data_IF_511930455725
#
_entry.id   IF_511930455725
#
_cell.length_a   1.000
_cell.length_b   1.000
_cell.length_c   1.000
_cell.angle_alpha   90.00
_cell.angle_beta   90.00
_cell.angle_gamma   90.00
#
_symmetry.space_group_name_H-M   'P 1'
#
loop_
_entity.id
_entity.type
_entity.pdbx_description
1 polymer ?
#
# COMPACT_ATOMS: atom_id res chain seq x y z
N UNK A 1 -6.15 -0.11 -15.23
CA UNK A 1 -6.11 -0.92 -14.29
C UNK A 1 -6.02 -0.37 -13.04
N UNK A 2 -5.52 1.30 -12.47
CA UNK A 2 -6.16 1.82 -11.31
C UNK A 2 -7.01 2.82 -11.71
N UNK A 3 -8.07 3.37 -11.08
CA UNK A 3 -8.76 4.25 -11.24
C UNK A 3 -8.92 4.71 -10.03
N UNK A 4 -9.51 5.96 -9.66
CA UNK A 4 -9.82 6.55 -8.86
C UNK A 4 -11.05 6.92 -8.22
N UNK A 5 -11.83 6.87 -6.92
CA UNK A 5 -13.05 6.89 -6.34
C UNK A 5 -12.96 7.79 -5.02
N UNK A 6 -14.53 8.36 -4.22
CA UNK A 6 -13.93 8.82 -3.17
C UNK A 6 -13.24 8.36 -2.02
N UNK A 7 -12.79 7.38 -2.45
CA UNK A 7 -12.11 6.44 -1.39
C UNK A 7 -10.54 6.51 -1.66
N UNK A 8 -9.89 6.78 -2.76
CA UNK A 8 -8.99 6.98 -3.10
C UNK A 8 -8.16 6.27 -4.10
N UNK A 9 -6.80 6.20 -4.78
CA UNK A 9 -6.34 4.84 -5.61
C UNK A 9 -6.95 3.50 -5.66
N UNK A 10 -7.56 2.99 -6.70
CA UNK A 10 -8.14 2.06 -6.16
C UNK A 10 -7.58 1.23 -7.62
N UNK A 11 -7.32 -0.28 -6.93
CA UNK A 11 -7.08 -1.33 -8.51
C UNK A 11 -8.01 -2.37 -8.54
N UNK A 12 -8.87 -2.01 -9.60
CA UNK A 12 -10.30 -3.25 -9.64
C UNK A 12 -10.00 -4.20 -9.84
N UNK A 13 -9.40 -4.77 -10.46
CA UNK A 13 -8.69 -6.06 -10.71
C UNK A 13 -8.11 -6.64 -9.96
N UNK A 14 -7.56 -5.91 -8.50
CA UNK A 14 -6.72 -6.71 -7.09
C UNK A 14 -7.87 -6.67 -6.18
N UNK A 15 -8.72 -5.73 -6.43
CA UNK A 15 -10.04 -5.33 -5.46
C UNK A 15 -8.97 -4.32 -4.08
N UNK A 16 -8.01 -3.78 -4.20
CA UNK A 16 -7.43 -2.86 -3.29
C UNK A 16 -6.94 -1.49 -3.35
N UNK A 17 -6.88 -0.74 -2.57
CA UNK A 17 -6.40 0.23 -2.33
C UNK A 17 -5.07 0.58 -2.41
N UNK A 18 -4.57 2.26 -2.77
CA UNK A 18 -3.55 2.57 -2.30
C UNK A 18 -3.34 3.58 -1.18
N UNK A 19 -3.13 4.15 -0.43
CA UNK A 19 -3.44 5.00 0.84
C UNK A 19 -4.41 5.50 0.79
N UNK A 20 -5.69 5.16 0.99
CA UNK A 20 -6.99 5.17 0.60
C UNK A 20 -7.24 6.70 1.99
N UNK A 21 -8.25 7.14 1.62
CA UNK A 21 -8.63 8.73 2.37
C UNK A 21 -9.42 8.31 3.12
N UNK A 22 -10.55 6.82 2.99
CA UNK A 22 -11.15 6.66 3.55
C UNK A 22 -11.22 4.70 4.51
N UNK A 23 -11.79 3.88 5.13
CA UNK A 23 -12.21 3.33 5.60
C UNK A 23 -12.45 1.82 4.28
N UNK A 24 -11.44 0.85 4.32
CA UNK A 24 -11.48 -0.12 3.01
C UNK A 24 -11.36 -1.52 3.25
N UNK A 25 -11.34 -2.71 2.95
CA UNK A 25 -10.79 -3.74 3.24
C UNK A 25 -10.04 -4.19 3.04
N UNK A 26 -8.83 -3.53 2.13
CA UNK A 26 -7.71 -3.72 2.38
C UNK A 26 -7.02 -2.19 1.58
N UNK A 27 -5.56 -2.17 2.63
CA UNK A 27 -5.06 -0.86 1.95
C UNK A 27 -3.48 -1.45 1.79
N UNK A 28 -3.12 -0.95 1.00
CA UNK A 28 -1.28 -0.94 0.16
C UNK A 28 -0.94 0.43 0.86
N UNK A 29 -0.08 0.54 1.75
CA UNK A 29 0.19 2.09 2.27
C UNK A 29 1.89 2.12 2.00
N UNK A 30 2.16 3.11 0.73
CA UNK A 30 3.36 3.52 0.68
C UNK A 30 4.20 3.70 1.62
N UNK A 31 4.02 4.47 2.62
CA UNK A 31 4.42 4.75 3.89
C UNK A 31 4.11 5.48 5.22
N UNK A 32 4.36 5.50 6.37
CA UNK A 32 3.67 5.59 7.72
C UNK A 32 3.45 7.39 7.96
N UNK A 33 3.18 8.02 6.74
CA UNK A 33 2.96 9.39 7.26
C UNK A 33 1.25 9.16 7.43
N UNK A 34 0.61 10.07 8.49
CA UNK A 34 -0.34 9.93 8.60
C UNK A 34 -1.89 10.73 7.60
N UNK A 35 -1.40 11.15 6.92
CA UNK A 35 -1.91 11.59 5.69
C UNK A 35 -2.20 10.48 4.75
N UNK A 36 -1.12 9.04 4.81
CA UNK A 36 -1.46 8.07 4.17
C UNK A 36 -1.91 6.93 4.71
N UNK A 37 -1.07 6.65 5.74
CA UNK A 37 -1.84 5.54 6.44
C UNK A 37 -3.20 6.22 7.78
N UNK A 38 -4.51 6.10 7.44
CA UNK A 38 -5.77 6.62 7.86
C UNK A 38 -5.83 5.06 8.57
N UNK A 39 -6.79 5.09 9.96
CA UNK A 39 -7.31 4.00 10.79
C UNK A 39 -8.57 3.84 9.83
N UNK A 40 -9.05 2.33 10.36
CA UNK A 40 -10.27 2.09 10.17
C UNK A 40 -10.45 0.77 8.98
N UNK A 41 -9.54 0.57 8.19
CA UNK A 41 -9.29 -0.14 6.96
C UNK A 41 -9.50 -1.94 7.70
N UNK A 42 -9.78 -2.95 6.75
CA UNK A 42 -9.89 -4.12 8.02
C UNK A 42 -8.30 -4.73 7.63
N UNK A 43 -7.28 -4.59 6.36
CA UNK A 43 -6.02 -5.28 6.32
C UNK A 43 -5.47 -4.21 5.55
N UNK A 44 -3.92 -3.89 6.53
CA UNK A 44 -2.86 -3.20 6.14
C UNK A 44 -1.96 -3.90 5.63
N UNK A 45 -1.23 -3.17 4.47
CA UNK A 45 -0.20 -3.99 3.94
C UNK A 45 1.03 -2.78 3.22
N UNK A 46 2.38 -3.05 4.02
CA UNK A 46 3.25 -2.23 3.88
C UNK A 46 4.66 -2.47 3.74
N UNK A 47 5.76 -1.98 3.38
CA UNK A 47 7.18 -2.17 3.64
C UNK A 47 7.20 -3.03 5.13
N UNK A 48 8.19 -3.87 5.93
CA UNK A 48 7.96 -4.45 6.75
C UNK A 48 8.87 -3.18 8.02
N UNK A 49 9.65 -2.49 7.26
CA UNK A 49 9.89 -1.68 8.48
C UNK A 49 9.08 -0.43 8.73
N UNK A 50 7.75 -0.44 7.96
CA UNK A 50 6.62 0.66 8.00
C UNK A 50 5.84 0.00 9.24
N UNK A 51 5.76 -0.93 9.53
CA UNK A 51 4.56 -1.97 10.32
C UNK A 51 4.68 -1.31 11.61
N UNK A 52 6.00 -1.26 12.24
CA UNK A 52 5.95 -1.11 13.80
C UNK A 52 5.21 0.48 13.72
N UNK A 53 5.95 1.70 13.07
CA UNK A 53 5.61 2.62 12.64
C UNK A 53 4.01 2.73 12.52
N UNK A 54 3.64 1.57 11.70
CA UNK A 54 2.02 1.78 11.09
C UNK A 54 1.11 1.38 12.71
N UNK A 55 1.06 0.37 13.50
CA UNK A 55 0.98 -0.28 14.68
C UNK A 55 0.92 0.82 16.00
N UNK A 56 1.71 1.60 15.78
CA UNK A 56 2.31 2.94 16.75
C UNK A 56 0.99 4.11 16.45
N UNK A 57 0.59 4.36 14.89
CA UNK A 57 -0.05 5.41 14.73
C UNK A 57 -1.88 4.68 14.49
N UNK A 58 -1.90 3.56 13.95
CA UNK A 58 -2.70 3.09 13.64
C UNK A 58 -3.56 2.58 14.69
N UNK A 59 -3.11 1.54 15.88
CA UNK A 59 -3.51 0.71 16.86
C UNK A 59 -2.56 -0.21 17.09
N UNK A 60 -2.44 -0.67 18.00
CA UNK A 60 -1.40 -1.92 18.57
C UNK A 60 -2.13 -2.82 17.38
N UNK A 61 -3.42 -3.32 17.62
CA UNK A 61 -4.03 -4.78 16.85
C UNK A 61 -4.68 -4.51 15.75
N UNK A 62 -4.06 -3.61 15.09
CA UNK A 62 -4.19 -3.44 13.36
C UNK A 62 -4.01 -4.71 12.78
N UNK A 63 -4.77 -5.36 11.74
CA UNK A 63 -3.97 -6.20 11.45
C UNK A 63 -3.62 -5.62 9.79
N UNK A 64 -1.99 -5.86 9.71
CA UNK A 64 -0.76 -4.92 9.25
C UNK A 64 0.18 -6.31 8.88
N UNK A 65 0.33 -6.73 7.88
CA UNK A 65 1.39 -7.39 7.44
C UNK A 65 2.34 -6.28 6.18
N UNK A 66 3.66 -7.22 6.53
CA UNK A 66 5.24 -6.33 6.15
C UNK A 66 5.35 -7.59 4.51
N UNK A 67 6.06 -6.76 3.63
CA UNK A 67 6.39 -7.18 2.17
C UNK A 67 8.19 -7.01 2.53
N UNK A 68 8.88 -7.36 1.87
CA UNK A 68 10.06 -6.73 1.53
C UNK A 68 10.50 -6.23 0.37
N UNK A 69 11.19 -5.14 -0.25
CA UNK A 69 11.47 -4.57 -1.19
C UNK A 69 11.84 -5.81 -2.48
N UNK A 70 11.50 -5.69 -3.53
CA UNK A 70 11.19 -6.29 -4.65
C UNK A 70 10.65 -7.57 -4.50
N UNK A 71 10.43 -8.21 -3.11
CA UNK A 71 9.54 -9.23 -3.28
C UNK A 71 8.15 -9.33 -3.89
N UNK A 72 7.62 -9.99 -4.55
CA UNK A 72 6.31 -9.95 -5.46
C UNK A 72 5.50 -11.06 -4.42
N UNK A 73 4.01 -10.30 -4.71
CA UNK A 73 2.85 -11.19 -4.30
C UNK A 73 1.81 -11.04 -4.98
N UNK A 74 1.00 -11.59 -5.31
CA UNK A 74 -0.14 -12.00 -6.44
C UNK A 74 -1.64 -11.87 -5.57
N UNK A 75 -2.20 -10.50 -6.16
CA UNK A 75 -4.12 -10.59 -5.70
C UNK A 75 -4.60 -10.94 -7.10
N UNK A 76 -5.35 -11.97 -7.32
CA UNK A 76 -6.55 -11.70 -8.51
C UNK A 76 -5.83 -11.65 -9.66
N UNK A 77 -4.62 -12.29 -9.53
CA UNK A 77 -3.62 -11.98 -11.33
C UNK A 77 -2.99 -10.68 -11.17
N UNK A 78 -3.07 -10.01 -10.40
CA UNK A 78 -2.38 -8.90 -9.88
C UNK A 78 -0.66 -8.69 -9.42
N UNK A 79 0.02 -8.49 -9.98
CA UNK A 79 1.39 -8.94 -9.47
C UNK A 79 2.21 -7.00 -8.98
N UNK A 80 2.38 -7.65 -7.60
CA UNK A 80 2.14 -6.75 -6.38
C UNK A 80 3.82 -6.18 -6.15
N UNK A 81 4.76 -5.25 -5.97
CA UNK A 81 5.98 -5.52 -5.32
C UNK A 81 5.97 -3.86 -4.42
N UNK A 82 6.71 -3.88 -3.49
CA UNK A 82 7.18 -2.90 -2.66
C UNK A 82 8.68 -2.11 -3.38
N UNK A 83 8.84 -1.00 -3.75
CA UNK A 83 10.42 -0.55 -4.40
C UNK A 83 10.70 0.65 -3.73
N UNK A 84 12.00 0.65 -3.28
CA UNK A 84 12.27 1.77 -1.90
C UNK A 84 12.00 3.16 -2.93
N UNK A 85 11.33 4.54 -2.16
CA UNK A 85 11.25 5.87 -2.33
C UNK A 85 11.82 6.55 -2.32
N UNK A 86 12.59 6.15 -1.18
CA UNK A 86 13.75 7.48 -1.30
C UNK A 86 13.44 8.43 -0.04
N UNK A 87 12.27 8.29 0.28
CA UNK A 87 11.60 9.52 1.25
C UNK A 87 11.94 9.09 2.83
N UNK A 88 11.15 8.67 3.53
CA UNK A 88 11.84 7.93 4.75
C UNK A 88 12.04 6.40 4.47
N UNK A 89 12.42 6.18 6.05
CA UNK A 89 12.33 4.41 6.51
C UNK A 89 11.57 3.39 6.21
N UNK A 90 10.98 2.85 5.39
CA UNK A 90 10.11 1.94 4.74
C UNK A 90 9.14 2.81 4.09
N UNK A 91 9.40 3.57 3.62
CA UNK A 91 8.77 4.34 2.11
C UNK A 91 8.65 3.75 0.49
N UNK A 92 8.04 3.21 0.15
CA UNK A 92 7.74 2.44 -1.43
C UNK A 92 6.86 2.88 -1.59
N UNK A 93 7.60 2.89 -3.28
CA UNK A 93 6.79 3.02 -4.63
C UNK A 93 6.37 1.86 -4.52
N UNK A 94 4.94 1.56 -5.03
CA UNK A 94 4.30 0.22 -5.39
C UNK A 94 4.03 -0.17 -6.77
N UNK A 95 4.56 -1.13 -7.43
CA UNK A 95 4.38 -1.54 -8.58
C UNK A 95 3.08 -2.63 -8.22
N UNK A 96 2.56 -2.30 -9.42
CA UNK A 96 1.13 -3.29 -10.36
C UNK A 96 1.24 -3.90 -11.41
N UNK A 97 1.65 -5.16 -11.87
CA UNK A 97 1.30 -5.52 -13.14
C UNK A 97 0.20 -6.30 -13.12
N UNK A 98 -0.82 -6.23 -14.43
CA UNK A 98 -1.53 -7.17 -14.96
C UNK A 98 -1.57 -7.36 -16.11
N UNK A 99 -0.95 -8.88 -16.74
CA UNK A 99 -1.12 -9.31 -18.32
C UNK A 99 -0.03 -7.94 -19.60
N UNK A 100 0.72 -7.83 -18.86
CA UNK A 100 1.68 -7.03 -19.02
C UNK A 100 1.31 -5.02 -19.11
N UNK A 101 0.17 -5.16 -18.52
CA UNK A 101 -0.10 -3.38 -18.26
C UNK A 101 0.55 -2.94 -16.60
N UNK A 102 1.86 -2.32 -16.75
CA UNK A 102 2.33 -1.66 -15.53
C UNK A 102 1.69 -0.22 -15.38
N UNK A 103 1.55 -0.51 -13.59
CA UNK A 103 1.89 0.73 -12.85
C UNK A 103 2.37 1.07 -12.15
N UNK A 104 2.88 2.36 -11.66
CA UNK A 104 3.44 2.48 -10.37
C UNK A 104 2.92 3.42 -9.82
N UNK A 105 2.91 3.40 -8.31
CA UNK A 105 2.10 4.97 -7.23
C UNK A 105 3.37 4.93 -6.41
N UNK A 106 3.64 6.30 -7.12
CA UNK A 106 5.11 6.61 -6.01
C UNK A 106 5.11 6.73 -4.86
N UNK A 107 3.92 7.40 -4.28
CA UNK A 107 3.89 8.15 -2.35
C UNK A 107 4.60 9.20 -2.83
N UNK A 108 5.11 9.13 -1.49
CA UNK A 108 6.32 10.76 -1.34
C UNK A 108 7.36 10.07 -1.99
N UNK A 109 8.43 10.28 -2.53
CA UNK A 109 9.65 10.03 -3.18
C UNK A 109 10.61 10.74 -3.58
N UNK A 110 11.57 10.69 -3.24
CA UNK A 110 13.10 11.77 -3.81
C UNK A 110 14.24 11.30 -4.61
#
# INVERSE_FOLDING_TARGET
MLKFDSKGIYCEQAGIYIDPWQPVDKALITHAHSDHARPGSKAYMSHHDSVGMLRQRLGADINVSGVAYGESFQINGVNISFHPAGHIIGSAQIRLEYKGEIWVVSGDYK
#
